data_IF_487464979270
#
_entry.id   IF_487464979270
#
_cell.length_a   1.000
_cell.length_b   1.000
_cell.length_c   1.000
_cell.angle_alpha   90.00
_cell.angle_beta   90.00
_cell.angle_gamma   90.00
#
_symmetry.space_group_name_H-M   'P 1'
#
loop_
_entity.id
_entity.type
_entity.pdbx_description
1 polymer ?
#
# COMPACT_ATOMS: atom_id res chain seq x y z
N UNK A 1 18.33 -7.18 19.41
CA UNK A 1 18.43 -7.23 18.40
C UNK A 1 19.50 -5.97 18.09
N UNK A 2 20.76 -6.48 16.87
CA UNK A 2 21.59 -5.64 17.07
C UNK A 2 21.19 -4.19 16.09
N UNK A 3 22.02 -3.02 16.43
CA UNK A 3 21.38 -1.58 15.36
C UNK A 3 21.64 -1.81 13.96
N UNK A 4 22.69 -2.79 13.69
CA UNK A 4 22.67 -2.77 12.41
C UNK A 4 21.34 -3.64 11.61
N UNK A 5 20.83 -4.29 12.36
CA UNK A 5 19.96 -5.34 11.66
C UNK A 5 18.55 -4.43 12.52
N UNK A 6 18.22 -3.43 13.22
CA UNK A 6 16.69 -2.91 12.83
C UNK A 6 17.81 -1.36 12.05
N UNK A 7 18.33 -0.79 11.11
CA UNK A 7 18.61 -0.02 10.43
C UNK A 7 18.39 -0.43 9.01
N UNK A 8 18.69 -1.97 8.94
CA UNK A 8 18.23 -2.70 7.49
C UNK A 8 16.59 -2.63 7.67
N UNK A 9 16.18 -3.24 8.85
CA UNK A 9 14.78 -3.22 8.69
C UNK A 9 13.76 -1.88 8.40
N UNK A 10 14.22 -0.96 8.73
CA UNK A 10 13.72 0.41 8.47
C UNK A 10 14.00 1.17 7.33
N UNK A 11 15.05 0.01 6.32
CA UNK A 11 15.58 0.25 4.84
C UNK A 11 14.86 -0.54 3.65
N UNK A 12 14.56 -1.55 4.43
CA UNK A 12 13.27 -2.60 3.64
C UNK A 12 11.93 -1.81 3.59
N UNK A 13 11.48 -1.29 4.63
CA UNK A 13 10.50 -1.20 5.03
C UNK A 13 10.39 0.34 4.29
N UNK A 14 11.42 1.28 4.29
CA UNK A 14 11.65 2.77 2.93
C UNK A 14 11.15 1.74 1.45
N UNK A 15 11.71 0.79 1.66
CA UNK A 15 11.85 0.45 -0.07
C UNK A 15 10.44 -0.46 -0.34
N UNK A 16 10.45 -1.12 0.76
CA UNK A 16 8.87 -1.33 0.24
C UNK A 16 7.86 -0.35 0.22
N UNK A 17 7.65 0.63 1.15
CA UNK A 17 6.86 1.76 0.87
C UNK A 17 6.56 2.63 -0.66
N UNK A 18 8.30 2.46 -0.76
CA UNK A 18 8.59 2.91 -2.32
C UNK A 18 7.99 2.52 -3.85
N UNK A 19 8.54 1.04 -3.30
CA UNK A 19 8.08 -0.31 -4.29
C UNK A 19 6.36 0.02 -4.31
N UNK A 20 5.60 -0.07 -3.21
CA UNK A 20 4.24 0.06 -3.51
C UNK A 20 3.56 0.90 -4.44
N UNK A 21 4.53 1.94 -3.84
CA UNK A 21 3.95 3.09 -4.63
C UNK A 21 3.68 2.87 -6.11
N UNK A 22 5.26 2.94 -6.65
CA UNK A 22 5.48 2.68 -7.77
C UNK A 22 4.44 1.55 -8.39
N UNK A 23 4.60 0.10 -7.45
CA UNK A 23 3.26 -0.65 -8.31
C UNK A 23 2.01 -0.01 -8.74
N UNK A 24 1.60 0.88 -7.70
CA UNK A 24 0.29 0.83 -7.64
C UNK A 24 0.16 2.55 -8.94
N UNK A 25 0.93 2.98 -8.98
CA UNK A 25 1.43 3.93 -10.56
C UNK A 25 1.56 3.34 -11.45
N UNK A 26 2.14 2.19 -11.52
CA UNK A 26 2.15 1.37 -12.62
C UNK A 26 0.89 0.77 -13.41
N UNK A 27 0.40 0.45 -12.45
CA UNK A 27 -0.79 -0.19 -12.78
C UNK A 27 -2.24 0.89 -12.86
N UNK A 28 -2.39 1.69 -12.30
CA UNK A 28 -2.73 3.40 -13.14
C UNK A 28 -2.43 3.31 -14.57
N UNK A 29 -1.25 3.66 -14.55
CA UNK A 29 -0.70 3.90 -15.78
C UNK A 29 -1.17 3.26 -17.19
N UNK A 30 -1.32 2.08 -16.92
CA UNK A 30 -1.79 0.40 -17.56
C UNK A 30 -2.91 0.87 -17.92
N UNK A 31 -3.74 1.36 -17.17
CA UNK A 31 -4.72 1.50 -16.86
C UNK A 31 -5.25 2.98 -17.48
N UNK A 32 -4.49 3.38 -18.27
CA UNK A 32 -5.51 5.02 -18.79
C UNK A 32 -5.53 6.18 -17.62
N UNK A 33 -4.71 5.67 -16.54
CA UNK A 33 -4.83 6.48 -14.95
C UNK A 33 -5.74 6.37 -14.34
N UNK A 34 -6.37 5.04 -14.58
CA UNK A 34 -7.30 4.62 -13.19
C UNK A 34 -6.99 3.12 -12.60
N UNK A 35 -6.77 3.40 -11.54
CA UNK A 35 -6.86 1.86 -10.50
C UNK A 35 -8.11 1.11 -11.07
N UNK A 36 -8.02 -0.06 -11.45
CA UNK A 36 -9.10 -1.29 -11.25
C UNK A 36 -9.37 -1.79 -10.04
N UNK A 37 -10.08 -2.04 -9.58
CA UNK A 37 -11.03 -2.55 -8.60
C UNK A 37 -11.97 -3.89 -9.02
N UNK A 38 -11.76 -5.25 -8.38
CA UNK A 38 -12.16 -6.05 -8.22
C UNK A 38 -13.88 -5.79 -7.43
N UNK A 39 -14.76 -6.01 -8.13
CA UNK A 39 -16.21 -5.68 -7.45
C UNK A 39 -16.15 -7.39 -6.73
N UNK A 40 -16.75 -7.16 -5.50
CA UNK A 40 -17.36 -8.44 -4.88
C UNK A 40 -18.31 -8.42 -4.67
N UNK A 41 -19.46 -7.63 -5.33
CA UNK A 41 -20.77 -8.12 -5.25
C UNK A 41 -21.35 -7.30 -3.44
N UNK A 42 -20.60 -6.48 -2.96
CA UNK A 42 -21.10 -6.04 -1.56
C UNK A 42 -21.01 -4.55 -1.37
N UNK A 43 -21.44 -3.52 -2.17
CA UNK A 43 -21.73 -2.25 -2.54
C UNK A 43 -22.68 -1.61 -3.41
N UNK A 44 -23.86 -1.28 -3.43
CA UNK A 44 -25.10 -0.73 -3.79
C UNK A 44 -24.39 0.44 -3.91
N UNK A 45 -23.30 0.86 -4.87
CA UNK A 45 -22.83 2.13 -5.66
C UNK A 45 -23.27 2.12 -6.54
N UNK A 46 -24.17 3.07 -6.85
CA UNK A 46 -24.35 3.28 -8.78
C UNK A 46 -23.39 3.51 -9.30
N UNK A 47 -23.20 2.81 -10.49
CA UNK A 47 -22.14 2.78 -11.66
C UNK A 47 -21.62 4.28 -12.28
N UNK A 48 -20.59 3.67 -12.67
CA UNK A 48 -19.90 4.55 -13.74
C UNK A 48 -19.10 5.47 -13.22
N UNK A 49 -17.42 5.99 -12.88
CA UNK A 49 -16.54 6.68 -12.60
C UNK A 49 -17.25 7.56 -11.27
N UNK A 50 -17.48 6.33 -9.60
CA UNK A 50 -17.09 7.42 -8.88
C UNK A 50 -16.17 7.98 -8.98
N UNK A 51 -16.02 9.35 -8.75
CA UNK A 51 -15.08 10.28 -8.77
C UNK A 51 -14.15 9.74 -7.85
N UNK A 52 -13.08 10.21 -8.65
CA UNK A 52 -11.20 10.03 -8.04
C UNK A 52 -10.79 8.77 -8.61
N UNK A 53 -10.15 8.23 -9.51
CA UNK A 53 -8.45 7.59 -9.42
C UNK A 53 -9.25 6.36 -9.64
N UNK A 54 -10.35 5.43 -9.48
CA UNK A 54 -10.84 4.33 -9.58
C UNK A 54 -11.75 3.55 -10.87
N UNK A 55 -11.75 2.50 -11.31
CA UNK A 55 -12.34 2.00 -12.32
C UNK A 55 -12.77 0.72 -12.37
N UNK A 56 -14.03 0.09 -12.64
CA UNK A 56 -14.48 -1.22 -12.31
C UNK A 56 -13.61 -2.20 -13.49
N UNK A 57 -12.80 -3.54 -12.71
CA UNK A 57 -11.87 -4.33 -12.76
C UNK A 57 -12.74 -5.01 -14.07
N UNK A 58 -12.29 -4.72 -15.18
CA UNK A 58 -12.94 -6.01 -16.42
C UNK A 58 -11.55 -6.57 -16.80
N UNK A 59 -12.20 -7.60 -17.52
CA UNK A 59 -11.24 -8.78 -18.24
C UNK A 59 -10.06 -7.85 -18.98
N UNK A 60 -10.69 -6.87 -19.69
CA UNK A 60 -9.32 -6.65 -20.00
C UNK A 60 -8.27 -5.47 -19.62
N UNK A 61 -8.28 -5.23 -18.21
CA UNK A 61 -7.77 -4.22 -17.58
C UNK A 61 -6.37 -4.63 -17.19
N UNK A 62 -5.25 -3.72 -18.04
CA UNK A 62 -4.10 -4.22 -17.87
C UNK A 62 -3.25 -4.47 -16.14
N UNK A 63 -2.57 -5.27 -15.85
CA UNK A 63 -1.59 -5.33 -14.94
C UNK A 63 -3.33 -5.96 -13.23
N UNK A 64 -4.29 -6.48 -13.49
CA UNK A 64 -5.06 -7.05 -13.30
C UNK A 64 -4.75 -7.81 -11.54
N UNK A 65 -3.70 -8.29 -11.76
CA UNK A 65 -3.42 -8.95 -9.93
C UNK A 65 -2.53 -7.94 -9.32
N UNK A 66 -2.25 -6.86 -9.66
CA UNK A 66 -1.51 -5.67 -9.08
C UNK A 66 -2.82 -4.26 -8.59
N UNK A 67 -4.06 -4.92 -9.25
CA UNK A 67 -4.83 -4.05 -8.88
C UNK A 67 -5.64 -4.37 -7.58
N UNK A 68 -6.71 -3.40 -7.29
CA UNK A 68 -7.46 -3.84 -6.08
C UNK A 68 -7.93 -4.98 -6.04
N UNK A 69 -7.83 -5.99 -5.43
CA UNK A 69 -8.87 -7.43 -5.08
C UNK A 69 -8.67 -7.77 -4.02
N UNK A 70 -7.85 -7.04 -3.09
CA UNK A 70 -7.70 -7.93 -1.67
C UNK A 70 -8.53 -7.37 -0.77
N UNK A 71 -9.57 -7.54 -0.51
CA UNK A 71 -10.96 -7.66 0.55
C UNK A 71 -10.17 -7.37 1.80
N UNK A 72 -10.07 -6.86 2.52
CA UNK A 72 -10.28 -6.41 4.04
C UNK A 72 -10.94 -5.50 4.70
N UNK A 73 -11.93 -6.07 5.51
CA UNK A 73 -12.92 -5.09 6.63
C UNK A 73 -13.63 -4.24 5.59
N UNK A 74 -14.27 -4.61 4.83
CA UNK A 74 -14.96 -3.94 3.62
C UNK A 74 -14.42 -2.92 2.79
N UNK A 75 -13.04 -2.98 3.07
CA UNK A 75 -12.19 -2.34 1.71
C UNK A 75 -11.27 -3.07 1.20
N UNK A 76 -11.18 -2.35 -0.57
CA UNK A 76 -10.17 -3.24 -1.41
C UNK A 76 -8.86 -2.72 -1.21
N UNK A 77 -8.05 -3.73 -1.26
CA UNK A 77 -6.70 -3.38 -1.80
C UNK A 77 -5.78 -3.48 -2.50
N UNK A 78 -5.10 -2.73 -3.13
CA UNK A 78 -3.50 -3.78 -4.13
C UNK A 78 -2.32 -4.23 -3.27
N UNK A 79 -1.72 -5.09 -3.78
CA UNK A 79 -0.52 -5.44 -3.29
C UNK A 79 0.38 -4.23 -2.99
N UNK A 80 0.41 -3.36 -3.43
CA UNK A 80 1.20 -2.34 -3.46
C UNK A 80 0.67 -1.08 -2.30
N UNK A 81 -0.72 -1.49 -2.20
CA UNK A 81 -1.32 -0.91 -0.61
C UNK A 81 -0.96 -1.25 0.39
N UNK A 82 -0.85 -2.67 0.61
CA UNK A 82 -0.55 -4.20 1.36
C UNK A 82 1.42 -3.49 1.40
N UNK A 83 2.37 -3.54 0.50
CA UNK A 83 3.73 -2.97 0.49
C UNK A 83 3.85 -1.33 1.21
N UNK A 84 3.22 -0.68 0.82
CA UNK A 84 2.60 0.74 1.33
C UNK A 84 2.84 0.61 2.92
N UNK A 85 1.62 0.23 3.39
CA UNK A 85 1.21 0.25 4.93
C UNK A 85 2.04 -0.72 6.08
N UNK A 86 2.82 -1.89 5.09
CA UNK A 86 3.85 -2.59 5.49
C UNK A 86 5.49 -1.86 5.38
N UNK A 87 5.31 -1.05 4.80
CA UNK A 87 6.65 -0.27 4.95
C UNK A 87 6.39 0.70 5.93
N UNK A 88 5.28 1.26 6.15
CA UNK A 88 5.50 2.38 7.06
C UNK A 88 5.10 2.01 8.07
N UNK A 89 4.47 0.82 8.43
CA UNK A 89 4.46 0.75 9.62
C UNK A 89 5.76 0.48 10.81
N UNK A 90 6.49 -0.51 9.27
CA UNK A 90 8.47 -0.60 9.67
C UNK A 90 9.46 1.18 9.64
N UNK A 91 8.61 1.63 9.06
CA UNK A 91 9.49 3.33 9.40
C UNK A 91 8.99 3.56 11.00
N UNK A 92 7.55 3.40 11.18
CA UNK A 92 7.33 4.09 12.56
C UNK A 92 7.59 3.74 13.78
N UNK A 93 7.84 1.91 13.73
CA UNK A 93 8.09 0.92 14.60
C UNK A 93 10.25 1.70 14.96
N UNK A 94 10.63 1.80 13.61
CA UNK A 94 11.86 2.37 13.91
C UNK A 94 11.82 3.60 14.80
N UNK A 95 10.93 4.73 14.24
CA UNK A 95 10.90 6.00 15.17
C UNK A 95 11.07 5.90 16.13
N UNK A 96 9.60 5.10 16.59
CA UNK A 96 9.44 4.87 17.81
C UNK A 96 10.48 4.29 18.88
N UNK A 97 11.12 2.95 18.73
CA UNK A 97 12.39 2.93 19.11
C UNK A 97 13.54 3.82 19.42
N UNK A 98 14.00 4.39 18.27
CA UNK A 98 14.78 5.61 18.40
C UNK A 98 14.32 6.90 19.79
N UNK A 99 13.04 6.80 19.68
CA UNK A 99 12.61 7.83 20.27
C UNK A 99 12.43 7.74 21.60
N UNK A 100 12.25 6.47 22.13
CA UNK A 100 11.99 5.45 23.74
C UNK A 100 13.47 5.24 24.19
N UNK A 101 14.92 4.94 22.76
CA UNK A 101 16.22 4.57 23.51
C UNK A 101 16.89 6.29 23.74
N UNK A 102 16.05 7.49 23.03
CA UNK A 102 16.78 8.85 23.21
C UNK A 102 16.00 9.25 24.67
N UNK A 103 15.34 9.10 24.87
CA UNK A 103 14.18 9.37 26.02
C UNK A 103 14.94 8.83 27.47
N UNK A 104 15.50 7.42 27.09
CA UNK A 104 15.88 6.89 28.32
C UNK A 104 17.44 7.13 28.59
N UNK A 105 18.21 7.76 27.28
CA UNK A 105 19.43 8.64 27.71
C UNK A 105 19.45 9.88 28.25
N UNK A 106 18.56 10.64 28.55
CA UNK A 106 18.42 12.27 28.78
C UNK A 106 17.93 11.94 30.45
N UNK A 107 18.09 11.18 30.82
CA UNK A 107 17.50 10.50 32.33
C UNK A 107 19.24 10.01 32.83
#
# INVERSE_FOLDING_TARGET
>A
MKRKSFLKWALAGLGSYIGGGLMNKLVMWANGGFMPVAYHGRWDWPFQVTNMTHCTMSSDASLKYLADYISFRGWLYSPGDVMIVAGAISMLTFVAVLCIIGYVKLD
#
